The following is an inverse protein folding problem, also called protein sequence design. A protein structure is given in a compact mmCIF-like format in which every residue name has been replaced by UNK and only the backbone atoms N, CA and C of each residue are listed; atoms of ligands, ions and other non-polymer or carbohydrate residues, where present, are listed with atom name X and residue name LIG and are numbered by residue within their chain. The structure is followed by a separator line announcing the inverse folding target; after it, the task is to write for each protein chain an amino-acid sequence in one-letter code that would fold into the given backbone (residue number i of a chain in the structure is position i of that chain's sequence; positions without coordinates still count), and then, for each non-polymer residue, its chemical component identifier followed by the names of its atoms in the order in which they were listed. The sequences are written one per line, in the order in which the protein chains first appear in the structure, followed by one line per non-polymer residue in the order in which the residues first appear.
data_IF_752643380748
#
_entry.id   IF_752643380748
#
_cell.length_a   1.000
_cell.length_b   1.000
_cell.length_c   1.000
_cell.angle_alpha   90.00
_cell.angle_beta   90.00
_cell.angle_gamma   90.00
#
_symmetry.space_group_name_H-M   'P 1'
#
loop_
_entity.id
_entity.type
_entity.pdbx_description
1 polymer ?
#
# COMPACT_ATOMS: atom_id res chain seq x y z
N UNK A 1 -7.80 -47.13 2.08
CA UNK A 1 -8.96 -45.28 2.60
C UNK A 1 -7.54 -44.56 2.33
N UNK A 2 -6.54 -44.72 2.23
CA UNK A 2 -5.07 -43.62 1.65
C UNK A 2 -5.61 -43.08 0.12
N UNK A 3 -5.68 -43.89 -0.68
CA UNK A 3 -6.31 -43.50 -2.35
C UNK A 3 -7.22 -42.69 -2.61
N UNK A 4 -8.00 -42.36 -1.90
CA UNK A 4 -9.42 -41.86 -2.10
C UNK A 4 -8.93 -40.44 -1.11
N UNK A 5 -8.58 -40.21 -0.55
CA UNK A 5 -7.88 -38.64 0.43
C UNK A 5 -7.38 -38.17 -0.80
N UNK A 6 -5.95 -38.99 -1.78
CA UNK A 6 -5.01 -38.52 -2.33
C UNK A 6 -6.03 -37.68 -3.93
N UNK A 7 -6.85 -38.85 -4.19
CA UNK A 7 -7.75 -37.99 -5.50
C UNK A 7 -8.44 -36.66 -5.26
N UNK A 8 -9.25 -36.35 -3.99
CA UNK A 8 -10.29 -35.78 -3.42
C UNK A 8 -9.22 -34.66 -3.00
N UNK A 9 -8.54 -34.41 -2.31
CA UNK A 9 -6.52 -33.36 -2.08
C UNK A 9 -6.61 -32.73 -3.62
N UNK A 10 -6.11 -33.75 -3.86
CA UNK A 10 -5.86 -33.10 -5.26
C UNK A 10 -6.76 -31.93 -6.17
N UNK A 11 -8.55 -32.50 -6.06
CA UNK A 11 -9.03 -31.86 -7.14
C UNK A 11 -9.57 -30.41 -6.70
N UNK A 12 -9.34 -30.16 -4.77
CA UNK A 12 -9.62 -28.88 -4.13
C UNK A 12 -8.33 -28.37 -4.34
N UNK A 13 -6.46 -28.72 -4.81
CA UNK A 13 -5.77 -28.03 -4.85
C UNK A 13 -5.61 -27.97 -6.38
N UNK A 14 -5.90 -28.17 -7.16
CA UNK A 14 -6.49 -27.79 -8.97
C UNK A 14 -7.43 -26.39 -8.39
N UNK A 15 -8.18 -26.58 -7.97
CA UNK A 15 -9.02 -24.99 -7.67
C UNK A 15 -8.74 -23.93 -6.99
N UNK A 16 -7.57 -24.22 -6.10
CA UNK A 16 -7.31 -23.24 -5.32
C UNK A 16 -6.69 -22.32 -5.69
N UNK A 17 -6.92 -20.94 -5.40
CA UNK A 17 -6.38 -20.03 -5.43
C UNK A 17 -5.79 -18.74 -4.19
N UNK A 18 -4.84 -18.51 -4.43
CA UNK A 18 -4.76 -17.27 -3.68
C UNK A 18 -4.49 -16.32 -4.13
N UNK A 19 -5.07 -14.80 -3.59
CA UNK A 19 -5.55 -13.76 -4.03
C UNK A 19 -4.34 -12.42 -3.07
N UNK A 20 -4.44 -11.65 -3.22
CA UNK A 20 -3.83 -10.75 -2.11
C UNK A 20 -4.98 -9.22 -2.13
N UNK A 21 -5.40 -9.13 -1.07
CA UNK A 21 -6.09 -7.55 -0.99
C UNK A 21 -5.28 -6.60 -0.45
N UNK A 22 -5.04 -5.45 -1.26
CA UNK A 22 -4.54 -4.52 -0.95
C UNK A 22 -5.41 -3.00 -0.08
N UNK A 23 -4.91 -2.66 0.58
CA UNK A 23 -6.19 -1.85 1.12
C UNK A 23 -5.81 -0.36 0.62
N UNK A 24 -6.43 0.82 0.51
CA UNK A 24 -6.21 2.28 0.35
C UNK A 24 -5.48 2.48 1.25
N UNK A 25 -4.57 3.66 1.68
CA UNK A 25 -4.18 4.64 2.74
C UNK A 25 -4.89 5.24 3.76
N UNK A 26 -5.81 5.20 3.62
CA UNK A 26 -6.79 5.40 4.50
C UNK A 26 -7.26 4.51 5.46
N UNK A 27 -7.63 3.46 5.36
CA UNK A 27 -8.16 2.20 5.68
C UNK A 27 -6.86 0.96 5.89
N UNK A 28 -5.70 1.14 5.82
CA UNK A 28 -4.41 0.51 5.60
C UNK A 28 -3.60 1.15 6.85
N UNK A 29 -2.97 0.05 7.36
CA UNK A 29 -2.15 0.58 8.46
C UNK A 29 -0.57 1.72 7.74
N UNK A 30 -0.24 2.06 8.79
CA UNK A 30 0.97 2.67 8.04
C UNK A 30 2.24 2.24 8.98
N UNK A 31 3.78 2.96 8.62
CA UNK A 31 4.94 2.60 9.07
C UNK A 31 5.21 4.05 9.84
N UNK A 32 5.77 4.41 10.99
CA UNK A 32 6.17 5.54 11.71
C UNK A 32 7.55 5.42 12.32
N UNK A 33 8.39 6.68 11.60
CA UNK A 33 9.65 6.44 11.99
C UNK A 33 10.39 7.27 12.66
N UNK A 34 11.11 7.13 14.06
CA UNK A 34 11.06 7.93 15.05
C UNK A 34 12.72 8.50 14.52
N UNK A 35 12.86 9.25 14.37
CA UNK A 35 14.20 9.87 14.16
C UNK A 35 15.11 9.81 15.62
N UNK A 36 16.68 9.26 15.67
CA UNK A 36 17.07 9.60 16.52
C UNK A 36 18.50 10.05 15.31
N UNK A 37 19.36 11.05 16.33
CA UNK A 37 20.66 11.59 15.94
C UNK A 37 21.60 10.77 17.10
N UNK A 38 21.98 9.39 16.92
CA UNK A 38 22.79 8.75 17.12
C UNK A 38 23.80 8.49 16.36
N UNK A 39 24.97 8.50 16.35
CA UNK A 39 26.25 8.08 15.39
C UNK A 39 26.49 6.23 15.62
N UNK A 40 26.20 6.37 16.81
CA UNK A 40 26.64 4.99 17.20
C UNK A 40 25.33 4.08 17.25
N UNK A 41 23.61 4.37 17.35
CA UNK A 41 22.66 3.81 17.23
C UNK A 41 22.23 3.97 16.00
N UNK A 42 22.86 4.87 14.53
CA UNK A 42 21.92 4.66 13.68
C UNK A 42 20.92 6.29 13.45
N UNK A 43 19.89 5.70 12.41
CA UNK A 43 18.91 6.73 12.27
C UNK A 43 17.92 6.96 12.92
N UNK A 44 17.51 5.77 13.53
CA UNK A 44 16.08 5.61 14.23
C UNK A 44 15.57 4.06 14.43
N UNK A 45 14.16 4.37 14.46
CA UNK A 45 13.83 3.42 14.91
C UNK A 45 12.32 3.22 13.92
N UNK A 46 11.72 2.11 12.94
CA UNK A 46 10.81 1.86 12.07
C UNK A 46 9.37 1.15 13.11
N UNK A 47 8.34 1.41 13.00
CA UNK A 47 6.90 0.74 13.66
C UNK A 47 6.33 0.53 12.88
N UNK A 48 5.56 -0.55 12.58
CA UNK A 48 4.36 -0.90 11.67
C UNK A 48 3.14 -0.51 12.72
N UNK A 49 2.42 0.07 12.03
CA UNK A 49 0.49 0.71 13.27
C UNK A 49 -0.16 0.16 12.39
N UNK A 50 -0.84 -0.65 13.44
CA UNK A 50 -2.25 -1.49 12.44
C UNK A 50 -3.07 -0.29 12.37
N UNK A 51 -4.28 -0.40 11.23
CA UNK A 51 -5.31 0.28 11.88
C UNK A 51 -6.84 -0.33 11.63
N UNK A 52 -7.34 -0.41 13.00
CA UNK A 52 -8.91 -1.09 13.19
C UNK A 52 -9.70 -1.15 12.15
N UNK A 53 -9.57 0.31 11.24
CA UNK A 53 -10.69 0.56 10.34
C UNK A 53 -10.07 -0.66 8.88
N UNK A 54 -9.42 -1.46 8.62
CA UNK A 54 -9.22 -2.45 8.17
C UNK A 54 -9.94 -3.64 8.13
N UNK A 55 -10.21 -4.41 9.40
CA UNK A 55 -10.96 -4.73 9.73
C UNK A 55 -12.43 -5.05 9.49
N UNK A 56 -13.28 -4.02 8.91
CA UNK A 56 -15.03 -4.33 8.52
C UNK A 56 -14.62 -3.99 7.01
N UNK A 57 -13.60 -3.57 6.40
CA UNK A 57 -13.38 -3.00 5.39
C UNK A 57 -13.17 -4.52 4.29
N UNK A 58 -12.35 -5.71 5.02
CA UNK A 58 -11.70 -6.63 4.48
C UNK A 58 -13.10 -7.98 5.09
N UNK A 59 -14.07 -7.76 6.17
CA UNK A 59 -14.85 -8.27 6.02
C UNK A 59 -16.60 -8.01 5.35
N UNK A 60 -16.29 -6.91 4.98
CA UNK A 60 -17.10 -6.75 3.99
C UNK A 60 -16.86 -7.15 2.21
N UNK A 61 -15.57 -6.88 1.53
CA UNK A 61 -14.97 -7.91 0.68
C UNK A 61 -15.08 -9.32 0.86
N UNK A 62 -14.77 -9.94 2.18
CA UNK A 62 -15.30 -11.10 1.88
C UNK A 62 -16.34 -11.61 1.45
N UNK A 63 -17.33 -10.83 2.52
CA UNK A 63 -19.08 -10.93 2.28
C UNK A 63 -19.36 -10.65 1.25
N UNK A 64 -18.94 -10.04 -0.24
CA UNK A 64 -18.65 -9.62 -1.70
C UNK A 64 -18.51 -10.97 -2.28
N UNK A 65 -17.50 -11.63 -2.14
CA UNK A 65 -17.04 -12.22 -2.45
C UNK A 65 -17.88 -14.14 -2.57
N UNK A 66 -18.58 -14.18 -1.40
CA UNK A 66 -19.33 -15.09 -0.70
C UNK A 66 -20.70 -14.68 -1.30
N UNK A 67 -21.52 -13.86 -1.84
CA UNK A 67 -21.99 -13.48 -2.05
C UNK A 67 -22.67 -13.90 -3.76
N UNK A 68 -21.13 -13.48 -4.31
CA UNK A 68 -21.37 -14.35 -5.81
C UNK A 68 -20.54 -15.17 -5.86
N UNK A 69 -20.39 -16.18 -4.70
CA UNK A 69 -19.75 -17.70 -5.06
C UNK A 69 -19.87 -18.14 -6.31
N UNK A 70 -21.14 -18.12 -6.79
CA UNK A 70 -21.88 -18.93 -7.88
C UNK A 70 -20.88 -17.93 -9.16
N UNK A 71 -20.83 -17.15 -9.52
CA UNK A 71 -20.29 -16.44 -10.57
C UNK A 71 -18.79 -15.95 -10.69
N UNK A 72 -18.28 -16.42 -9.25
CA UNK A 72 -16.66 -16.15 -9.36
C UNK A 72 -16.17 -17.83 -9.21
N UNK A 73 -16.91 -18.91 -9.51
CA UNK A 73 -16.73 -20.27 -8.89
C UNK A 73 -16.25 -21.13 -8.10
N UNK A 74 -16.57 -19.68 -7.09
CA UNK A 74 -15.83 -20.16 -5.35
C UNK A 74 -16.02 -19.37 -4.71
N UNK A 75 -15.48 -19.87 -3.48
CA UNK A 75 -15.95 -18.67 -2.08
C UNK A 75 -14.54 -18.69 -0.93
N UNK A 76 -14.15 -17.83 -1.30
CA UNK A 76 -12.87 -17.12 0.24
C UNK A 76 -13.23 -18.39 1.19
N UNK A 77 -12.19 -18.92 1.73
CA UNK A 77 -12.03 -19.55 2.72
C UNK A 77 -11.34 -18.97 4.01
N UNK A 78 -12.24 -18.76 5.29
CA UNK A 78 -11.85 -17.28 6.00
C UNK A 78 -11.10 -17.82 6.86
N UNK A 79 -10.73 -19.39 7.24
CA UNK A 79 -9.50 -19.84 7.95
C UNK A 79 -7.70 -19.28 7.29
N UNK A 80 -8.07 -19.28 6.02
CA UNK A 80 -7.19 -18.68 5.23
C UNK A 80 -6.88 -17.52 4.65
N UNK A 81 -7.42 -16.66 5.54
CA UNK A 81 -7.07 -15.14 5.83
C UNK A 81 -6.46 -14.73 6.28
N UNK A 82 -5.03 -14.53 5.97
CA UNK A 82 -4.05 -14.27 6.79
C UNK A 82 -3.90 -12.48 6.74
N UNK A 83 -3.73 -12.04 7.94
CA UNK A 83 -3.09 -10.23 7.90
C UNK A 83 -1.64 -10.42 7.71
N UNK A 84 -1.37 -9.24 6.68
CA UNK A 84 0.11 -9.07 6.40
C UNK A 84 0.32 -8.24 7.53
N UNK A 85 1.69 -7.84 8.38
CA UNK A 85 1.96 -6.53 8.83
C UNK A 85 1.85 -5.44 7.93
N UNK A 86 2.35 -4.12 8.51
CA UNK A 86 2.16 -3.13 8.09
C UNK A 86 3.55 -2.98 7.21
N UNK A 87 3.63 -2.36 5.54
CA UNK A 87 4.90 -2.50 5.39
C UNK A 87 5.02 -4.12 4.28
N UNK A 88 4.40 -4.81 4.31
CA UNK A 88 4.52 -6.13 3.48
C UNK A 88 4.32 -6.05 2.22
N UNK A 89 3.20 -5.28 1.97
CA UNK A 89 2.90 -4.87 0.56
C UNK A 89 3.69 -4.33 -0.24
N UNK A 90 4.93 -3.71 0.37
CA UNK A 90 5.79 -2.64 -0.54
C UNK A 90 5.17 -1.90 -0.87
N UNK A 91 3.97 -1.36 -0.80
CA UNK A 91 3.15 -0.42 -1.48
C UNK A 91 3.23 0.55 -0.56
N UNK A 92 4.33 1.44 0.03
CA UNK A 92 4.46 2.69 1.06
C UNK A 92 4.78 3.99 -0.28
N UNK A 93 4.44 4.86 0.64
CA UNK A 93 4.54 6.26 0.19
C UNK A 93 3.74 7.33 0.84
N UNK A 94 3.41 8.52 0.53
CA UNK A 94 2.56 9.61 1.28
C UNK A 94 3.30 9.98 2.35
N UNK A 95 4.55 10.30 2.59
CA UNK A 95 5.68 10.23 3.77
C UNK A 95 6.26 11.88 3.70
N UNK A 96 5.78 11.98 2.14
CA UNK A 96 6.10 13.96 2.16
C UNK A 96 4.91 14.04 1.36
N UNK A 97 3.44 14.19 1.75
CA UNK A 97 2.27 14.35 0.75
C UNK A 97 2.31 15.68 -0.12
N UNK A 98 1.86 15.63 -1.32
CA UNK A 98 1.98 16.87 -2.11
C UNK A 98 0.58 17.48 -1.80
N UNK A 99 0.87 18.53 -1.92
CA UNK A 99 -0.05 19.77 -1.05
C UNK A 99 -0.15 21.36 -1.81
N UNK A 100 -1.24 21.89 -2.24
CA UNK A 100 -1.67 23.01 -3.04
C UNK A 100 -0.66 23.86 -2.07
N UNK A 101 -0.71 24.33 -0.81
CA UNK A 101 -0.02 25.24 -0.27
C UNK A 101 1.30 23.93 0.64
N UNK A 102 2.32 24.71 0.34
CA UNK A 102 3.65 23.87 0.67
C UNK A 102 3.61 24.39 2.68
N UNK A 103 3.53 22.97 3.40
CA UNK A 103 3.20 22.81 4.78
C UNK A 103 4.17 22.32 5.60
N UNK A 104 4.84 22.05 6.78
CA UNK A 104 5.84 21.76 7.34
C UNK A 104 5.54 20.26 6.67
N UNK A 105 6.81 19.13 6.17
CA UNK A 105 6.72 17.67 6.44
C UNK A 105 5.54 17.15 5.28
N UNK A 106 5.08 18.58 4.11
CA UNK A 106 4.56 18.54 2.73
C UNK A 106 5.56 18.50 1.66
N UNK A 107 5.34 18.19 0.62
CA UNK A 107 5.87 19.09 -0.45
C UNK A 107 4.65 20.09 -1.51
N UNK A 108 5.21 20.89 -2.25
CA UNK A 108 4.28 21.48 -3.43
C UNK A 108 3.87 20.65 -4.25
N UNK A 109 3.02 21.00 -5.06
CA UNK A 109 2.93 20.03 -6.37
C UNK A 109 4.16 20.12 -7.31
N UNK A 110 4.99 20.26 -7.05
CA UNK A 110 6.34 20.33 -8.05
C UNK A 110 7.14 19.21 -7.29
N UNK A 111 6.70 18.30 -6.32
CA UNK A 111 7.14 17.89 -5.15
C UNK A 111 8.17 18.27 -4.12
N UNK A 112 8.28 19.82 -4.55
CA UNK A 112 9.98 20.72 -3.91
C UNK A 112 9.10 20.56 -2.06
N UNK A 113 9.97 19.85 -0.93
CA UNK A 113 9.88 19.84 0.62
C UNK A 113 9.72 21.20 0.78
N UNK A 114 9.05 21.51 2.10
CA UNK A 114 8.88 22.64 2.91
C UNK A 114 10.29 23.60 2.73
N UNK A 115 9.85 24.68 2.28
CA UNK A 115 10.91 25.83 2.38
C UNK A 115 12.33 25.52 1.40
N UNK A 116 12.29 24.53 0.66
CA UNK A 116 13.16 24.12 -0.20
C UNK A 116 12.92 25.12 -1.82
N UNK A 117 13.56 25.21 -2.51
CA UNK A 117 12.91 25.77 -3.87
C UNK A 117 14.11 25.38 -5.13
N UNK A 118 14.97 24.73 -4.94
CA UNK A 118 15.75 23.84 -5.89
C UNK A 118 15.84 22.35 -5.59
N UNK A 119 14.95 21.79 -4.74
CA UNK A 119 15.28 20.44 -4.34
C UNK A 119 13.59 19.86 -4.58
N UNK A 120 13.82 18.35 -5.42
CA UNK A 120 12.29 18.23 -5.73
C UNK A 120 12.74 16.56 -5.60
N UNK A 121 11.32 16.05 -4.52
CA UNK A 121 11.23 14.55 -4.51
C UNK A 121 9.94 13.85 -5.38
N UNK A 122 10.69 12.80 -5.82
CA UNK A 122 9.53 12.29 -7.23
C UNK A 122 9.96 10.91 -7.43
N UNK A 123 8.92 10.48 -6.26
CA UNK A 123 8.51 9.13 -6.11
C UNK A 123 7.54 9.03 -5.25
N UNK A 124 7.28 8.06 -4.95
CA UNK A 124 5.83 7.70 -4.23
C UNK A 124 5.23 8.36 -2.87
N UNK A 125 6.80 8.62 -2.42
CA UNK A 125 6.82 9.13 -0.99
C UNK A 125 5.67 11.26 -0.98
N UNK A 126 5.79 10.98 -2.19
CA UNK A 126 4.57 12.52 -2.57
C UNK A 126 3.63 12.35 -3.08
N UNK A 127 3.02 11.39 -3.31
CA UNK A 127 1.78 10.94 -3.56
C UNK A 127 0.57 10.88 -2.08
N UNK A 128 -0.63 12.64 -2.71
CA UNK A 128 -1.23 12.53 -1.59
C UNK A 128 -2.14 11.49 -0.78
N UNK A 129 -2.22 10.29 -1.36
CA UNK A 129 -2.18 8.86 -0.80
C UNK A 129 -2.18 7.71 -1.84
N UNK A 130 -2.00 6.76 -1.37
CA UNK A 130 -1.70 5.25 -1.31
C UNK A 130 -2.91 4.29 -2.36
N UNK A 131 -3.11 3.86 -3.43
CA UNK A 131 -4.08 3.46 -3.79
C UNK A 131 -4.03 1.78 -3.42
N UNK A 132 -4.97 0.67 -3.35
CA UNK A 132 -5.09 -0.66 -3.25
C UNK A 132 -4.32 -1.12 -4.83
N UNK A 133 -4.06 0.01 -5.53
CA UNK A 133 -3.71 -0.97 -6.44
C UNK A 133 -1.77 -0.64 -6.69
N UNK A 134 -0.91 -1.23 -7.10
CA UNK A 134 0.39 -0.83 -7.32
C UNK A 134 0.28 0.80 -7.84
N UNK A 135 1.43 1.58 -6.87
CA UNK A 135 1.41 2.57 -7.01
C UNK A 135 2.58 3.31 -8.86
N UNK A 136 2.92 2.36 -8.93
CA UNK A 136 4.71 2.43 -10.09
C UNK A 136 3.95 3.23 -10.72
N UNK A 137 2.67 3.15 -11.71
CA UNK A 137 2.33 3.89 -12.87
C UNK A 137 2.05 5.15 -12.61
N UNK A 138 1.15 5.52 -11.91
CA UNK A 138 0.81 6.74 -10.52
C UNK A 138 2.32 7.52 -10.71
N UNK A 139 3.01 7.00 -9.86
CA UNK A 139 4.62 7.60 -9.68
C UNK A 139 5.34 8.04 -10.39
N UNK A 140 5.11 7.03 -11.61
CA UNK A 140 5.90 7.74 -13.19
C UNK A 140 5.08 8.73 -13.73
N UNK A 141 3.88 8.47 -14.00
CA UNK A 141 2.87 9.50 -14.23
C UNK A 141 3.05 10.83 -13.90
N UNK A 142 3.80 10.91 -12.20
CA UNK A 142 3.59 11.93 -11.45
C UNK A 142 5.04 12.78 -11.37
N UNK A 143 5.88 11.56 -12.10
CA UNK A 143 7.10 12.09 -12.09
C UNK A 143 7.54 12.91 -13.79
N UNK A 144 7.00 12.25 -14.65
CA UNK A 144 7.13 12.96 -15.85
C UNK A 144 6.13 14.33 -15.68
N UNK A 145 5.09 14.53 -15.27
CA UNK A 145 4.53 15.92 -14.73
C UNK A 145 5.18 16.81 -13.97
N UNK A 146 5.89 16.22 -12.80
CA UNK A 146 6.48 17.18 -12.53
C UNK A 146 7.95 17.76 -13.06
N UNK A 147 8.63 17.05 -13.72
CA UNK A 147 9.98 17.26 -14.65
C UNK A 147 9.53 18.45 -15.52
N UNK A 148 8.22 17.85 -16.78
CA UNK A 148 7.68 18.67 -17.87
C UNK A 148 8.12 20.02 -17.18
N UNK A 149 6.92 20.14 -15.74
CA UNK A 149 6.17 21.29 -15.06
C UNK A 149 7.74 22.22 -14.56
N UNK A 150 8.67 21.78 -14.25
CA UNK A 150 10.17 21.84 -13.56
C UNK A 150 10.93 22.64 -14.36
N UNK A 151 11.34 22.08 -15.75
CA UNK A 151 11.66 22.34 -16.69
C UNK A 151 11.42 23.97 -17.19
N UNK A 152 10.10 24.65 -17.10
CA UNK A 152 9.22 25.76 -17.28
C UNK A 152 9.72 27.48 -16.04
N UNK A 153 10.52 26.37 -14.99
CA UNK A 153 10.33 27.26 -14.31
C UNK A 153 12.08 27.44 -14.07
N UNK A 154 12.64 27.06 -15.02
CA UNK A 154 14.18 27.48 -15.07
C UNK A 154 14.44 28.18 -16.45
#
# INVERSE_FOLDING_TARGET
MARVFQGTMGLVLERFMIGFLYLHSDVSGHLEFDVAADDAAGLGAIRGVSNPASIPVKNEFLALLRRNKRRIGGAPSRFLVLPNLPGNSQHFGSSLPMRAESEPYCTDTLGRPFSCERVHVVDCSVLPSITGTPPTLTSMANAGRIAALSQRES
#
